data_IF_151569872199
#
_entry.id   IF_151569872199
#
_cell.length_a   1.000
_cell.length_b   1.000
_cell.length_c   1.000
_cell.angle_alpha   90.00
_cell.angle_beta   90.00
_cell.angle_gamma   90.00
#
_symmetry.space_group_name_H-M   'P 1'
#
loop_
_entity.id
_entity.type
_entity.pdbx_description
1 polymer ?
#
# COMPACT_ATOMS: atom_id res chain seq x y z
N UNK A 1 -8.85 35.24 -17.21
CA UNK A 1 -8.58 34.34 -16.46
C UNK A 1 -6.99 34.90 -16.25
N UNK A 2 -6.85 34.83 -14.75
CA UNK A 2 -5.53 35.37 -14.41
C UNK A 2 -4.79 34.46 -14.54
N UNK A 3 -3.70 34.56 -14.70
CA UNK A 3 -2.15 33.01 -15.32
C UNK A 3 -2.23 32.79 -13.62
N UNK A 4 -2.44 31.05 -13.41
CA UNK A 4 -2.32 30.95 -12.32
C UNK A 4 -0.62 30.48 -11.73
N UNK A 5 0.16 30.93 -11.43
CA UNK A 5 1.45 30.11 -11.14
C UNK A 5 1.35 27.83 -11.35
N UNK A 6 2.44 27.93 -12.11
CA UNK A 6 2.27 26.44 -12.06
C UNK A 6 2.69 25.89 -10.71
N UNK A 7 1.93 24.65 -11.12
CA UNK A 7 2.76 23.20 -9.96
C UNK A 7 3.80 23.07 -10.25
N UNK A 8 5.09 22.79 -9.63
CA UNK A 8 6.02 22.43 -10.46
C UNK A 8 5.76 21.29 -9.17
N UNK A 9 6.11 19.49 -9.81
CA UNK A 9 6.51 18.43 -8.60
C UNK A 9 7.84 18.01 -8.88
N UNK A 10 8.52 17.96 -7.61
CA UNK A 10 9.50 17.68 -7.66
C UNK A 10 10.20 16.37 -7.18
N UNK A 11 10.87 15.23 -7.82
CA UNK A 11 11.40 14.20 -7.18
C UNK A 11 11.38 13.12 -8.18
N UNK A 12 11.67 11.90 -7.58
CA UNK A 12 12.28 11.16 -8.56
C UNK A 12 11.19 10.38 -9.70
N UNK A 13 11.26 9.79 -10.89
CA UNK A 13 10.29 9.84 -12.44
C UNK A 13 9.46 8.96 -11.39
N UNK A 14 9.06 7.87 -11.04
CA UNK A 14 8.46 7.06 -10.96
C UNK A 14 7.24 8.04 -9.59
N UNK A 15 7.70 8.63 -8.72
CA UNK A 15 6.38 9.24 -7.87
C UNK A 15 6.38 10.59 -8.63
N UNK A 16 7.31 11.12 -9.40
CA UNK A 16 6.50 12.45 -9.59
C UNK A 16 5.86 12.65 -11.05
N UNK A 17 6.12 11.30 -11.82
CA UNK A 17 5.11 11.06 -12.74
C UNK A 17 3.76 10.50 -12.52
N UNK A 18 3.71 9.98 -11.74
CA UNK A 18 2.61 9.76 -10.60
C UNK A 18 1.67 10.21 -10.55
N UNK A 19 2.04 11.25 -9.54
CA UNK A 19 1.69 12.31 -8.98
C UNK A 19 1.16 13.48 -10.23
N UNK A 20 1.78 13.64 -11.09
CA UNK A 20 1.56 14.50 -12.23
C UNK A 20 0.14 14.06 -12.66
N UNK A 21 0.21 12.80 -13.10
CA UNK A 21 -0.50 11.84 -13.82
C UNK A 21 -2.02 11.73 -13.17
N UNK A 22 -1.92 12.12 -12.23
CA UNK A 22 -2.79 11.77 -11.31
C UNK A 22 -3.85 13.18 -11.10
N UNK A 23 -2.75 14.11 -10.73
CA UNK A 23 -3.37 15.36 -10.38
C UNK A 23 -3.99 16.12 -11.99
N UNK A 24 -2.88 15.88 -13.44
CA UNK A 24 -3.95 16.33 -14.06
C UNK A 24 -5.52 15.80 -14.37
N UNK A 25 -5.42 14.28 -14.20
CA UNK A 25 -6.51 13.46 -14.09
C UNK A 25 -7.77 13.57 -13.29
N UNK A 26 -7.50 14.34 -11.79
CA UNK A 26 -8.60 14.11 -10.55
C UNK A 26 -8.79 15.61 -10.41
N UNK A 27 -7.60 16.43 -10.31
CA UNK A 27 -7.65 17.46 -9.64
C UNK A 27 -7.99 18.62 -10.14
N UNK A 28 -8.79 18.47 -11.64
CA UNK A 28 -8.93 19.50 -12.45
C UNK A 28 -8.35 20.95 -12.36
N UNK A 29 -7.35 20.28 -12.38
CA UNK A 29 -6.52 22.02 -11.97
C UNK A 29 -7.11 22.90 -12.87
N UNK A 30 -8.10 23.77 -12.48
CA UNK A 30 -8.57 25.00 -13.19
C UNK A 30 -7.73 26.08 -13.62
N UNK A 31 -6.66 25.83 -14.84
CA UNK A 31 -6.14 26.76 -15.59
C UNK A 31 -4.52 26.55 -15.09
N UNK A 32 -4.27 25.75 -13.82
CA UNK A 32 -2.88 25.51 -13.22
C UNK A 32 -2.23 24.39 -14.23
N UNK A 33 -0.64 25.11 -14.36
CA UNK A 33 0.13 24.72 -15.03
C UNK A 33 0.79 23.53 -14.42
N UNK A 34 0.74 22.41 -14.83
CA UNK A 34 1.58 21.49 -14.04
C UNK A 34 3.32 20.72 -14.86
N UNK A 35 4.33 20.96 -14.24
CA UNK A 35 5.47 21.37 -14.23
C UNK A 35 6.08 19.98 -13.35
N UNK A 36 6.82 19.17 -14.03
CA UNK A 36 7.90 17.86 -13.15
C UNK A 36 9.53 18.09 -13.56
N UNK A 37 9.97 18.21 -12.22
CA UNK A 37 11.21 18.24 -12.41
C UNK A 37 11.75 16.96 -11.43
N UNK A 38 12.26 16.05 -12.70
CA UNK A 38 13.03 14.84 -12.38
C UNK A 38 14.50 14.60 -11.49
N UNK A 39 14.31 14.22 -10.52
CA UNK A 39 15.52 14.55 -9.39
C UNK A 39 15.88 12.73 -9.61
N UNK A 40 17.17 12.13 -9.19
CA UNK A 40 17.77 10.90 -9.91
C UNK A 40 16.82 9.46 -9.05
N UNK A 41 16.41 8.65 -9.85
CA UNK A 41 16.10 7.18 -9.14
C UNK A 41 17.00 6.35 -8.73
N UNK A 42 16.37 6.11 -7.39
CA UNK A 42 17.17 5.08 -6.67
C UNK A 42 16.90 3.66 -6.92
N UNK A 43 15.54 3.49 -8.05
CA UNK A 43 15.01 1.91 -8.34
C UNK A 43 15.38 2.01 -9.50
N UNK A 44 15.85 0.65 -9.95
CA UNK A 44 16.42 0.33 -11.46
C UNK A 44 15.51 0.26 -12.31
N UNK A 45 15.80 0.52 -13.38
CA UNK A 45 14.74 0.30 -14.51
C UNK A 45 14.29 -1.09 -14.91
N UNK A 46 14.45 -2.01 -14.51
CA UNK A 46 13.99 -3.37 -14.38
C UNK A 46 13.73 -3.84 -13.36
N UNK A 47 13.46 -2.82 -12.37
CA UNK A 47 12.79 -3.51 -10.73
C UNK A 47 11.44 -3.52 -10.70
N UNK A 48 10.60 -4.67 -10.30
CA UNK A 48 9.26 -4.38 -10.09
C UNK A 48 8.93 -3.84 -9.41
N UNK A 49 7.66 -3.07 -9.58
CA UNK A 49 6.68 -2.78 -8.33
C UNK A 49 5.29 -3.41 -8.52
N UNK A 50 4.55 -3.19 -6.97
CA UNK A 50 3.48 -3.91 -6.84
C UNK A 50 1.92 -3.25 -6.93
N UNK A 51 1.93 -3.20 -8.17
CA UNK A 51 0.46 -1.98 -8.32
C UNK A 51 -0.41 -2.99 -7.19
N UNK A 52 -0.82 -2.86 -6.32
CA UNK A 52 -2.30 -3.37 -5.12
C UNK A 52 -3.34 -2.91 -5.81
N UNK A 53 -4.64 -3.82 -5.84
CA UNK A 53 -6.09 -3.92 -6.04
C UNK A 53 -6.65 -2.75 -6.18
N UNK A 54 -6.40 -1.82 -4.85
CA UNK A 54 -6.63 -0.52 -4.86
C UNK A 54 -6.55 1.00 -6.00
N UNK A 55 -4.74 -0.11 -6.11
CA UNK A 55 -4.11 1.10 -7.17
C UNK A 55 -4.33 0.47 -8.56
N UNK A 56 -4.63 0.18 -9.17
CA UNK A 56 -5.10 -0.91 -10.33
C UNK A 56 -6.39 -0.51 -10.62
N UNK A 57 -7.30 -0.29 -9.88
CA UNK A 57 -8.44 0.62 -10.23
C UNK A 57 -8.08 2.50 -10.31
N UNK A 58 -7.23 2.96 -9.61
CA UNK A 58 -6.69 4.12 -10.00
C UNK A 58 -5.94 4.07 -11.48
N UNK A 59 -4.86 3.65 -11.13
CA UNK A 59 -3.75 3.44 -12.48
C UNK A 59 -5.30 3.54 -14.01
N UNK A 60 -6.75 2.48 -13.72
CA UNK A 60 -7.22 2.29 -14.60
C UNK A 60 -7.67 3.89 -15.28
N UNK A 61 -8.12 4.54 -14.36
CA UNK A 61 -9.23 5.52 -14.08
C UNK A 61 -8.60 7.06 -14.60
N UNK A 62 -6.91 6.82 -14.79
CA UNK A 62 -5.75 7.60 -15.18
C UNK A 62 -5.56 7.49 -16.39
N UNK A 63 -5.76 6.03 -16.78
CA UNK A 63 -5.70 5.36 -18.61
C UNK A 63 -4.48 5.12 -18.77
N UNK A 64 -3.79 4.22 -17.30
CA UNK A 64 -2.78 3.49 -16.78
C UNK A 64 -3.40 1.94 -17.31
N UNK A 65 -3.33 1.47 -18.23
CA UNK A 65 -3.73 0.11 -18.41
C UNK A 65 -2.62 -1.36 -18.05
N UNK A 66 -2.66 -1.79 -16.57
CA UNK A 66 -1.63 -2.59 -16.75
C UNK A 66 -1.31 -3.79 -17.60
N UNK A 67 -2.62 -4.28 -17.88
CA UNK A 67 -1.96 -5.51 -19.09
C UNK A 67 -1.35 -4.63 -20.43
N UNK A 68 -1.38 -3.69 -20.57
CA UNK A 68 -0.25 -3.23 -22.08
C UNK A 68 1.45 -2.86 -21.73
N UNK A 69 1.56 -3.08 -20.54
CA UNK A 69 2.70 -2.84 -19.59
C UNK A 69 3.31 -4.24 -19.54
N UNK A 70 2.03 -5.39 -20.01
CA UNK A 70 2.95 -6.60 -20.04
C UNK A 70 3.22 -7.16 -18.20
N UNK A 71 1.93 -6.02 -17.48
CA UNK A 71 1.90 -6.67 -15.91
C UNK A 71 1.34 -8.39 -15.66
N UNK A 72 2.04 -8.52 -14.53
CA UNK A 72 1.79 -10.12 -14.13
C UNK A 72 0.89 -9.92 -13.23
N UNK A 73 -0.21 -10.76 -12.89
CA UNK A 73 -1.23 -10.85 -11.97
C UNK A 73 0.18 -11.57 -10.83
N UNK A 74 0.14 -11.24 -9.44
CA UNK A 74 0.27 -11.19 -8.63
C UNK A 74 -0.31 -11.59 -7.32
N UNK A 75 -0.52 -12.65 -6.44
CA UNK A 75 -1.13 -12.65 -5.24
C UNK A 75 -0.63 -12.36 -4.10
N UNK A 76 1.18 -11.64 -4.20
CA UNK A 76 1.55 -11.60 -3.02
C UNK A 76 2.80 -10.76 -2.89
N UNK A 77 3.20 -10.01 -2.71
CA UNK A 77 4.30 -8.99 -2.37
C UNK A 77 5.50 -9.65 -1.37
N UNK A 78 6.85 -9.84 -1.74
CA UNK A 78 7.80 -10.13 -0.74
C UNK A 78 8.08 -9.29 0.31
N UNK A 79 8.42 -9.41 1.13
CA UNK A 79 8.67 -8.73 2.17
C UNK A 79 10.51 -9.02 2.51
N UNK A 80 10.93 -8.38 3.61
CA UNK A 80 12.42 -8.17 3.87
C UNK A 80 13.22 -9.44 3.51
N UNK A 81 12.39 -10.54 4.41
CA UNK A 81 12.87 -11.70 4.81
C UNK A 81 12.74 -12.35 3.31
N UNK A 82 12.59 -12.19 2.27
CA UNK A 82 11.55 -12.98 1.77
C UNK A 82 10.07 -13.77 1.79
N UNK A 83 9.73 -13.30 2.71
CA UNK A 83 8.18 -13.61 3.29
C UNK A 83 7.33 -12.74 2.39
N UNK A 84 6.32 -13.88 1.93
CA UNK A 84 5.53 -13.75 0.88
C UNK A 84 4.40 -13.33 1.97
N UNK A 85 4.07 -11.68 1.59
CA UNK A 85 3.02 -11.04 1.98
C UNK A 85 1.36 -11.06 1.05
N UNK A 86 0.86 -11.52 1.58
CA UNK A 86 -0.66 -12.10 1.06
C UNK A 86 -1.40 -10.95 0.07
N UNK A 87 -1.81 -10.18 -1.12
CA UNK A 87 -2.70 -9.69 -1.30
C UNK A 87 -4.00 -10.12 -1.53
N UNK A 88 -4.61 -11.31 -1.33
CA UNK A 88 -5.89 -11.81 -1.62
C UNK A 88 -6.09 -12.52 -0.29
N UNK A 89 -7.64 -12.56 -0.18
CA UNK A 89 -7.80 -12.99 1.32
C UNK A 89 -7.44 -14.49 1.75
N UNK A 90 -7.47 -14.82 2.68
CA UNK A 90 -6.63 -16.39 2.89
C UNK A 90 -7.75 -17.48 3.79
N UNK A 91 -8.05 -17.80 2.64
CA UNK A 91 -9.04 -18.91 3.26
C UNK A 91 -10.37 -18.58 3.23
N UNK A 92 -11.28 -19.11 3.61
CA UNK A 92 -12.66 -18.98 3.97
C UNK A 92 -13.44 -18.85 5.67
N UNK A 93 -13.88 -18.35 5.70
CA UNK A 93 -14.64 -18.27 6.86
C UNK A 93 -15.60 -19.40 6.98
N UNK A 94 -15.76 -20.11 8.05
CA UNK A 94 -16.20 -21.18 8.08
C UNK A 94 -17.21 -21.30 9.41
N UNK A 95 -18.98 -21.33 9.44
CA UNK A 95 -19.43 -21.39 10.27
C UNK A 95 -19.25 -20.09 11.40
N UNK A 96 -19.17 -19.07 10.90
CA UNK A 96 -18.86 -17.42 11.28
C UNK A 96 -17.68 -17.65 12.08
N UNK A 97 -16.54 -18.63 12.17
CA UNK A 97 -15.08 -18.87 12.60
C UNK A 97 -14.17 -18.67 11.56
N UNK A 98 -13.17 -17.35 11.56
CA UNK A 98 -12.21 -16.72 10.82
C UNK A 98 -11.58 -18.14 10.66
N UNK A 99 -10.73 -18.03 9.18
CA UNK A 99 -9.91 -19.15 8.65
C UNK A 99 -8.60 -18.78 9.60
N UNK A 100 -8.35 -17.96 9.90
CA UNK A 100 -7.23 -17.89 10.84
C UNK A 100 -7.43 -18.74 12.35
N UNK A 101 -8.64 -18.49 12.94
CA UNK A 101 -9.01 -19.29 14.10
C UNK A 101 -9.03 -20.66 13.89
N UNK A 102 -9.47 -21.06 12.67
CA UNK A 102 -9.31 -22.51 12.58
C UNK A 102 -8.06 -23.08 12.21
N UNK A 103 -7.12 -22.17 11.31
CA UNK A 103 -5.78 -22.92 10.96
C UNK A 103 -4.82 -22.75 12.15
N UNK A 104 -5.15 -21.80 13.14
CA UNK A 104 -3.68 -22.12 14.01
C UNK A 104 -4.48 -22.98 15.38
N UNK A 105 -5.78 -23.09 15.23
CA UNK A 105 -6.68 -24.17 16.23
C UNK A 105 -5.87 -25.68 15.79
N UNK A 106 -5.58 -25.71 14.19
CA UNK A 106 -5.13 -27.02 13.71
C UNK A 106 -3.89 -27.15 13.41
N UNK A 107 -2.89 -26.01 13.53
CA UNK A 107 -1.30 -25.78 14.11
C UNK A 107 -1.04 -26.49 15.57
N UNK A 108 -1.64 -26.12 16.38
CA UNK A 108 -2.01 -26.43 18.02
C UNK A 108 -2.19 -27.35 18.34
N UNK A 109 -3.50 -27.79 17.84
CA UNK A 109 -3.86 -29.51 18.42
C UNK A 109 -4.19 -30.41 17.36
N UNK A 110 -3.85 -30.25 16.26
CA UNK A 110 -3.71 -31.47 15.22
C UNK A 110 -2.14 -31.42 14.26
N UNK A 111 -1.69 -30.85 14.60
CA UNK A 111 -0.12 -30.41 14.49
C UNK A 111 0.19 -29.92 12.88
N UNK A 112 -1.02 -29.25 12.07
CA UNK A 112 -0.84 -28.59 11.05
C UNK A 112 0.04 -27.76 10.55
N UNK A 113 1.13 -28.13 9.60
CA UNK A 113 2.21 -27.76 9.19
C UNK A 113 2.02 -26.87 7.64
N UNK A 114 0.96 -26.80 7.44
CA UNK A 114 0.92 -26.45 6.05
C UNK A 114 0.76 -24.62 6.26
N UNK A 115 2.03 -23.75 5.94
CA UNK A 115 2.11 -22.66 6.20
C UNK A 115 0.99 -21.96 5.15
N UNK A 116 0.38 -20.98 6.52
CA UNK A 116 -0.84 -20.13 5.89
C UNK A 116 -1.32 -19.54 4.74
N UNK A 117 -0.14 -19.24 4.03
CA UNK A 117 -0.01 -18.43 2.76
C UNK A 117 -0.57 -19.87 1.57
N UNK A 118 -0.74 -20.81 1.63
CA UNK A 118 -0.70 -21.83 1.09
C UNK A 118 -2.67 -21.58 0.77
N UNK A 119 -3.32 -20.83 1.44
CA UNK A 119 -4.97 -20.73 1.67
C UNK A 119 -5.18 -19.44 0.82
N UNK A 120 -4.08 -18.84 0.12
CA UNK A 120 -3.93 -17.37 -0.70
C UNK A 120 -4.78 -17.89 -1.47
N UNK A 121 -6.20 -17.23 -1.99
CA UNK A 121 -7.04 -17.16 -2.58
C UNK A 121 -6.33 -17.12 -4.12
N UNK A 122 -6.60 -18.34 -4.89
CA UNK A 122 -5.74 -17.86 -6.31
C UNK A 122 -6.55 -17.15 -7.16
N UNK A 123 -7.88 -16.74 -6.79
CA UNK A 123 -8.55 -15.86 -7.96
C UNK A 123 -8.03 -14.69 -7.87
N UNK A 124 -7.69 -13.94 -8.99
CA UNK A 124 -6.68 -12.75 -9.50
C UNK A 124 -7.76 -12.09 -8.17
N UNK A 125 -6.08 -11.34 -7.54
CA UNK A 125 -6.25 -10.59 -6.40
C UNK A 125 -6.47 -9.11 -6.86
N UNK A 126 -6.76 -8.58 -8.06
CA UNK A 126 -6.71 -7.96 -9.38
C UNK A 126 -5.08 -6.87 -9.02
N UNK A 127 -3.97 -7.44 -8.31
CA UNK A 127 -2.82 -6.06 -7.94
C UNK A 127 -1.70 -6.71 -9.02
N UNK A 128 -0.74 -6.49 -9.47
CA UNK A 128 0.18 -6.46 -10.88
C UNK A 128 0.79 -6.24 -10.59
N UNK A 129 2.49 -7.16 -10.68
CA UNK A 129 3.56 -6.38 -10.80
C UNK A 129 4.24 -6.12 -12.46
N UNK A 130 4.55 -4.81 -12.11
CA UNK A 130 5.18 -3.80 -13.26
C UNK A 130 6.03 -3.69 -13.58
N UNK A 131 7.14 -3.60 -14.01
CA UNK A 131 8.42 -3.23 -14.36
C UNK A 131 8.60 -1.53 -14.45
N UNK A 132 9.37 -1.21 -13.28
CA UNK A 132 9.25 0.56 -13.44
C UNK A 132 9.81 1.58 -14.42
N UNK A 133 10.39 0.78 -15.22
CA UNK A 133 10.77 1.75 -16.51
C UNK A 133 9.97 1.44 -18.03
N UNK A 134 9.33 0.55 -17.44
CA UNK A 134 7.91 0.72 -18.68
C UNK A 134 6.76 1.50 -18.12
N UNK A 135 6.40 0.95 -16.58
CA UNK A 135 5.37 2.05 -15.79
C UNK A 135 6.01 4.03 -16.11
N UNK A 136 6.77 3.86 -15.94
CA UNK A 136 7.23 5.59 -16.21
C UNK A 136 7.09 5.93 -17.21
N UNK A 137 7.49 5.08 -18.51
CA UNK A 137 7.18 5.54 -19.49
C UNK A 137 5.57 5.58 -19.80
N UNK A 138 5.24 4.83 -19.18
CA UNK A 138 3.42 4.79 -19.97
C UNK A 138 3.05 6.26 -18.68
N UNK A 139 3.09 6.49 -17.33
CA UNK A 139 3.14 7.45 -17.09
C UNK A 139 3.49 8.80 -17.57
N UNK A 140 4.74 8.93 -18.16
CA UNK A 140 5.17 10.07 -19.25
C UNK A 140 4.32 10.38 -20.00
N UNK A 141 4.18 9.48 -20.74
CA UNK A 141 2.84 9.56 -22.27
C UNK A 141 2.09 9.98 -21.77
N UNK A 142 0.95 9.48 -20.89
CA UNK A 142 -0.47 9.94 -20.75
C UNK A 142 -0.52 11.59 -20.15
N UNK A 143 0.94 11.66 -18.65
CA UNK A 143 1.00 13.26 -18.30
C UNK A 143 1.22 14.16 -19.34
N UNK A 144 1.77 13.67 -20.86
CA UNK A 144 2.44 14.89 -21.58
C UNK A 144 0.98 15.19 -22.56
N UNK A 145 0.59 14.02 -23.01
CA UNK A 145 -0.78 14.03 -23.37
C UNK A 145 -1.91 15.21 -22.72
N UNK A 146 -1.89 15.19 -21.48
CA UNK A 146 -2.84 16.12 -21.07
C UNK A 146 -2.10 17.71 -20.51
N UNK A 147 -1.03 17.85 -21.29
CA UNK A 147 -0.13 18.88 -20.85
C UNK A 147 0.85 19.23 -20.09
N UNK A 148 1.09 18.20 -19.42
CA UNK A 148 1.71 18.10 -18.22
C UNK A 148 3.45 18.29 -19.07
N UNK A 149 4.45 18.96 -18.53
CA UNK A 149 5.89 19.74 -19.00
C UNK A 149 7.08 19.09 -17.99
N UNK A 150 8.32 18.78 -18.78
CA UNK A 150 9.36 18.64 -17.96
C UNK A 150 9.63 20.21 -17.40
N UNK A 151 10.54 20.28 -16.59
CA UNK A 151 11.32 21.35 -16.64
C UNK A 151 12.61 21.56 -15.95
N UNK A 152 13.41 22.50 -15.62
CA UNK A 152 15.10 22.24 -15.58
C UNK A 152 15.40 22.83 -13.88
N UNK A 153 14.31 23.50 -13.47
CA UNK A 153 13.91 24.77 -11.96
C UNK A 153 12.80 24.54 -11.63
N UNK A 154 12.71 24.33 -10.10
CA UNK A 154 11.47 24.31 -9.45
C UNK A 154 10.84 25.52 -9.65
N UNK A 155 9.16 25.99 -9.98
CA UNK A 155 8.83 27.43 -9.52
C UNK A 155 7.39 27.47 -8.96
N UNK A 156 6.97 28.16 -8.83
CA UNK A 156 5.66 28.31 -7.83
C UNK A 156 5.07 27.38 -7.20
N UNK A 157 4.25 26.87 -7.07
CA UNK A 157 3.43 25.80 -5.73
C UNK A 157 4.57 24.51 -6.08
N UNK A 158 4.97 23.71 -4.32
CA UNK A 158 6.47 23.00 -5.24
C UNK A 158 5.71 21.61 -4.53
N UNK A 159 5.81 20.42 -5.19
CA UNK A 159 4.93 19.69 -4.51
C UNK A 159 6.52 18.28 -4.45
N UNK A 160 6.90 17.97 -3.38
CA UNK A 160 7.92 17.07 -2.84
C UNK A 160 7.47 15.83 -2.77
N UNK A 161 8.12 15.16 -3.58
CA UNK A 161 8.30 13.59 -3.14
C UNK A 161 9.44 12.81 -2.88
N UNK A 162 10.92 13.91 -3.19
CA UNK A 162 11.94 13.78 -2.69
C UNK A 162 12.68 14.16 -1.33
N UNK A 163 12.75 13.11 -0.59
CA UNK A 163 13.27 14.56 0.92
C UNK A 163 14.87 15.05 0.85
N UNK A 164 15.13 15.04 0.15
CA UNK A 164 16.35 16.27 -0.06
C UNK A 164 16.06 17.56 -0.23
N UNK A 165 14.67 17.29 -0.49
CA UNK A 165 14.37 19.17 -1.18
C UNK A 165 13.56 19.73 0.12
N UNK A 166 13.53 19.18 1.09
CA UNK A 166 12.38 19.85 2.41
C UNK A 166 13.04 21.34 2.61
N UNK A 167 12.12 22.25 2.87
CA UNK A 167 12.47 24.07 3.33
C UNK A 167 11.46 24.91 2.30
N UNK A 168 11.16 24.51 1.53
CA UNK A 168 10.32 25.63 0.84
C UNK A 168 8.54 25.99 1.21
N UNK A 169 8.77 27.57 1.21
CA UNK A 169 7.93 28.12 2.22
C UNK A 169 6.25 27.67 1.88
N UNK A 170 5.95 27.37 0.90
CA UNK A 170 4.77 26.76 0.07
C UNK A 170 5.05 25.46 -0.13
N UNK A 171 5.48 24.78 0.03
CA UNK A 171 5.72 23.06 -0.51
C UNK A 171 4.79 22.49 0.54
N UNK A 172 4.51 21.39 -0.11
CA UNK A 172 3.65 20.00 0.19
C UNK A 172 4.42 19.02 -0.15
N UNK A 173 4.76 17.90 0.90
CA UNK A 173 5.28 17.02 1.24
C UNK A 173 4.69 15.45 0.93
N UNK A 174 5.33 15.06 -0.29
CA UNK A 174 4.16 13.64 -0.67
C UNK A 174 4.83 12.26 -0.81
N UNK A 175 4.46 11.31 -0.68
CA UNK A 175 5.05 10.06 -0.32
C UNK A 175 6.35 9.85 0.16
N UNK A 176 7.50 9.17 0.29
CA UNK A 176 8.75 8.80 0.55
C UNK A 176 9.47 10.32 0.80
N UNK A 177 9.35 11.47 0.94
CA UNK A 177 9.57 12.42 1.10
C UNK A 177 8.83 13.16 2.36
N UNK A 178 7.74 12.04 2.79
CA UNK A 178 7.33 12.32 3.81
C UNK A 178 7.65 11.91 5.05
N UNK A 179 8.09 10.47 4.28
CA UNK A 179 8.39 9.51 5.69
C UNK A 179 9.84 8.57 5.65
N UNK A 180 10.26 7.90 6.59
CA UNK A 180 11.28 7.29 6.17
C UNK A 180 11.24 6.22 5.85
N UNK A 181 10.73 5.73 4.44
CA UNK A 181 10.56 3.96 3.94
C UNK A 181 12.13 3.85 3.78
N UNK A 182 12.03 2.39 4.64
CA UNK A 182 13.02 1.38 4.24
C UNK A 182 13.16 1.01 2.12
N UNK A 183 14.26 0.39 1.93
CA UNK A 183 14.24 0.26 0.44
C UNK A 183 13.56 -0.74 0.01
N UNK A 184 11.99 -0.36 -0.30
CA UNK A 184 10.79 -1.06 -0.81
C UNK A 184 10.38 -0.71 -1.92
N UNK A 185 10.70 -0.74 -3.26
CA UNK A 185 10.03 0.02 -4.61
C UNK A 185 8.34 -0.10 -4.36
N UNK A 186 7.65 -1.36 -3.47
CA UNK A 186 6.26 -1.63 -3.79
C UNK A 186 5.84 -0.26 -2.54
N UNK A 187 6.19 -0.30 -1.23
CA UNK A 187 5.92 0.56 0.00
C UNK A 187 5.83 1.83 -0.26
N UNK A 188 7.10 2.24 -0.99
CA UNK A 188 7.28 3.49 -1.66
C UNK A 188 6.31 4.03 -2.63
N UNK A 189 6.04 3.52 -3.75
CA UNK A 189 4.82 3.34 -4.73
C UNK A 189 3.48 3.59 -4.12
N UNK A 190 3.23 2.69 -2.84
CA UNK A 190 2.08 2.57 -2.21
C UNK A 190 1.59 4.15 -1.43
N UNK A 191 3.00 4.38 -0.63
CA UNK A 191 2.89 5.88 0.19
C UNK A 191 2.73 6.87 -0.79
N UNK A 192 3.68 6.72 -2.07
CA UNK A 192 3.15 8.00 -3.32
C UNK A 192 1.77 7.94 -3.41
N UNK A 193 1.33 6.88 -4.05
CA UNK A 193 -0.13 6.80 -4.38
C UNK A 193 -1.07 7.38 -3.20
N UNK A 194 -1.23 7.00 -1.96
CA UNK A 194 -1.98 7.14 -1.05
C UNK A 194 -2.10 8.48 -0.68
N UNK A 195 -0.68 9.41 -0.59
CA UNK A 195 -0.23 10.28 -0.02
C UNK A 195 -1.27 11.43 -1.07
N UNK A 196 -1.21 10.96 -2.63
CA UNK A 196 -1.43 11.94 -3.50
C UNK A 196 -3.07 11.88 -3.91
N UNK A 197 -3.51 10.65 -3.45
CA UNK A 197 -5.10 10.88 -3.19
C UNK A 197 -5.68 11.79 -1.97
N UNK A 198 -4.88 11.44 -0.82
CA UNK A 198 -5.18 12.55 -0.01
C UNK A 198 -5.07 13.72 0.02
N UNK A 199 -4.16 14.30 -0.94
CA UNK A 199 -3.80 15.21 -1.77
C UNK A 199 -5.00 15.90 -2.74
N UNK A 200 -5.35 14.86 -3.13
CA UNK A 200 -6.46 15.38 -4.51
C UNK A 200 -7.51 15.78 -3.19
N UNK A 201 -8.24 14.91 -2.66
CA UNK A 201 -9.41 14.80 -1.43
C UNK A 201 -9.21 16.11 -1.09
N UNK A 202 -8.11 16.66 -0.48
CA UNK A 202 -8.08 17.73 0.61
C UNK A 202 -8.11 18.87 -0.61
N UNK A 203 -7.83 18.86 -1.96
CA UNK A 203 -6.84 20.11 -2.67
C UNK A 203 -8.43 21.32 -2.84
N UNK A 204 -7.82 22.24 -2.64
CA UNK A 204 -8.57 23.69 -2.79
C UNK A 204 -7.90 24.80 -3.59
N UNK A 205 -8.68 25.03 -4.42
CA UNK A 205 -7.97 26.61 -5.51
C UNK A 205 -8.21 27.71 -4.45
N UNK A 206 -9.17 28.10 -3.58
CA UNK A 206 -9.33 28.94 -2.64
C UNK A 206 -8.84 29.34 -1.62
N UNK A 207 -8.45 30.37 -1.77
CA UNK A 207 -7.08 30.64 -0.32
C UNK A 207 -7.68 31.39 0.68
N UNK A 208 -9.08 31.00 1.04
CA UNK A 208 -9.87 31.24 2.22
C UNK A 208 -9.28 30.11 2.92
N UNK A 209 -9.90 28.95 1.82
CA UNK A 209 -10.27 27.49 2.61
C UNK A 209 -8.79 26.70 2.35
N UNK A 210 -7.32 26.87 1.98
CA UNK A 210 -6.39 26.58 2.19
C UNK A 210 -6.03 26.08 3.83
N UNK A 211 -5.93 27.09 4.71
CA UNK A 211 -5.51 26.50 5.68
C UNK A 211 -6.04 25.64 6.42
N UNK A 212 -7.53 25.31 6.11
CA UNK A 212 -8.44 23.82 6.73
C UNK A 212 -8.39 22.66 5.62
N UNK A 213 -8.20 22.59 4.34
CA UNK A 213 -7.55 22.07 3.62
C UNK A 213 -6.05 21.49 3.51
N UNK A 214 -5.05 22.33 4.37
CA UNK A 214 -3.76 22.11 4.69
C UNK A 214 -3.54 21.01 5.58
N UNK A 215 -4.52 21.33 6.65
CA UNK A 215 -4.62 20.86 7.96
C UNK A 215 -5.06 19.25 8.14
N UNK A 216 -6.47 19.16 7.36
CA UNK A 216 -6.77 17.78 7.02
C UNK A 216 -5.77 16.68 6.12
N UNK A 217 -5.16 17.51 5.21
CA UNK A 217 -4.25 16.73 4.41
C UNK A 217 -3.12 16.13 4.96
N UNK A 218 -2.66 17.23 5.97
CA UNK A 218 -1.48 16.83 7.12
C UNK A 218 -2.21 15.51 8.22
N UNK A 219 -3.29 15.63 8.14
CA UNK A 219 -3.97 14.75 9.55
C UNK A 219 -3.91 13.34 8.63
N UNK A 220 -4.71 13.41 7.75
CA UNK A 220 -4.70 11.94 6.47
C UNK A 220 -3.02 11.53 6.60
N UNK A 221 -2.09 12.64 5.87
CA UNK A 221 -0.78 11.90 5.52
C UNK A 221 -0.23 11.46 6.92
N UNK A 222 -0.47 12.03 8.20
CA UNK A 222 -0.21 11.50 9.74
C UNK A 222 -0.30 10.35 9.67
N UNK A 223 -1.77 9.92 9.75
CA UNK A 223 -2.18 8.20 9.46
C UNK A 223 -1.46 7.41 8.30
N UNK A 224 -1.51 7.43 7.07
CA UNK A 224 -0.37 7.19 5.98
C UNK A 224 1.15 6.56 6.40
N UNK A 225 1.52 8.26 7.33
CA UNK A 225 3.01 7.66 7.56
C UNK A 225 3.05 6.63 8.77
N UNK A 226 1.95 6.81 9.65
CA UNK A 226 1.72 5.68 11.04
C UNK A 226 1.75 4.53 10.70
N UNK A 227 0.89 4.27 9.89
CA UNK A 227 0.46 2.88 9.34
C UNK A 227 1.81 2.17 8.37
N UNK A 228 2.15 3.35 7.77
CA UNK A 228 3.45 2.44 7.20
C UNK A 228 4.82 2.49 7.84
N UNK A 229 4.91 3.02 8.72
CA UNK A 229 5.89 3.30 9.72
C UNK A 229 6.01 1.86 10.63
N UNK A 230 4.65 1.88 11.04
CA UNK A 230 4.35 0.42 11.83
C UNK A 230 4.26 -0.77 11.29
N UNK A 231 4.47 -0.92 9.63
CA UNK A 231 4.25 -1.89 9.10
C UNK A 231 5.62 -2.68 8.58
N UNK A 232 6.66 -1.24 8.84
CA UNK A 232 7.89 -1.33 8.41
C UNK A 232 8.84 -1.90 9.71
N UNK A 233 8.24 -1.31 10.95
CA UNK A 233 8.85 -1.45 12.30
C UNK A 233 8.87 -3.10 12.74
N UNK A 234 7.25 -3.68 12.09
CA UNK A 234 7.18 -4.83 11.94
C UNK A 234 7.98 -5.95 11.20
N UNK A 235 8.05 -5.63 10.18
CA UNK A 235 8.69 -6.46 8.83
C UNK A 235 10.04 -6.61 9.30
N UNK A 236 10.65 -5.65 9.78
CA UNK A 236 11.99 -5.06 9.31
C UNK A 236 12.75 -5.59 11.06
N UNK A 237 11.85 -5.07 12.27
CA UNK A 237 12.36 -4.97 13.43
C UNK A 237 11.96 -6.41 14.28
N UNK A 238 10.81 -7.12 13.56
CA UNK A 238 10.13 -8.09 14.19
C UNK A 238 10.18 -8.00 15.51
N UNK A 239 10.16 -8.81 16.51
CA UNK A 239 10.05 -8.90 18.19
C UNK A 239 10.55 -7.40 18.88
N UNK A 240 11.26 -7.27 17.79
CA UNK A 240 11.72 -5.32 18.39
C UNK A 240 11.06 -4.43 18.55
N UNK A 241 9.67 -4.89 17.91
CA UNK A 241 8.68 -4.10 18.08
C UNK A 241 8.36 -3.48 19.40
N UNK A 242 8.84 -3.62 20.90
CA UNK A 242 8.66 -3.11 22.08
C UNK A 242 9.02 -1.54 22.23
N UNK A 243 9.92 -1.42 21.18
CA UNK A 243 9.84 0.40 20.88
C UNK A 243 8.60 0.92 20.28
N UNK A 244 7.85 -0.27 19.28
CA UNK A 244 6.79 0.57 18.34
C UNK A 244 5.86 1.88 19.21
N UNK A 245 5.08 2.14 18.23
CA UNK A 245 3.91 3.37 18.34
C UNK A 245 3.05 2.33 19.02
N UNK A 246 2.71 3.49 19.78
CA UNK A 246 1.04 3.10 20.66
C UNK A 246 0.38 2.36 19.99
N UNK A 247 0.00 2.69 18.62
CA UNK A 247 -0.76 1.90 17.80
C UNK A 247 -0.13 0.66 17.54
N UNK A 248 0.47 0.25 16.81
CA UNK A 248 0.83 -0.94 16.91
C UNK A 248 1.31 -1.49 17.89
N UNK A 249 1.43 -1.60 18.86
CA UNK A 249 1.30 -1.88 20.26
C UNK A 249 -0.02 -2.03 20.53
N UNK A 250 -1.06 -1.92 20.73
CA UNK A 250 -2.59 -2.30 20.43
C UNK A 250 -2.80 -2.97 19.80
N UNK A 251 -2.12 -2.75 18.53
CA UNK A 251 -2.58 -3.91 17.53
C UNK A 251 -1.95 -5.40 17.76
N UNK A 252 -0.55 -5.64 18.41
CA UNK A 252 0.01 -6.70 18.99
C UNK A 252 -0.79 -6.93 19.94
N UNK A 253 -1.57 -6.56 20.74
CA UNK A 253 -1.68 -6.85 22.46
C UNK A 253 -3.30 -7.16 21.57
N UNK A 254 -3.80 -6.84 20.94
CA UNK A 254 -5.39 -7.25 20.43
C UNK A 254 -5.20 -8.73 19.37
N UNK A 255 -3.82 -8.49 18.86
CA UNK A 255 -3.81 -9.91 18.33
C UNK A 255 -3.44 -11.01 19.41
N UNK A 256 -2.21 -10.56 20.09
CA UNK A 256 -2.13 -11.96 21.03
C UNK A 256 -2.87 -12.23 21.79
N UNK A 257 -3.76 -11.53 22.58
CA UNK A 257 -5.01 -11.91 23.02
C UNK A 257 -5.91 -12.32 22.76
N UNK A 258 -6.06 -12.16 21.35
CA UNK A 258 -7.93 -12.54 20.73
C UNK A 258 -7.69 -12.87 19.60
N UNK A 259 -6.59 -13.31 18.90
CA UNK A 259 -6.18 -13.77 17.66
C UNK A 259 -6.98 -12.69 16.57
N UNK A 260 -7.56 -11.49 16.61
CA UNK A 260 -7.72 -10.50 15.64
C UNK A 260 -6.75 -9.74 15.38
N UNK A 261 -7.12 -9.28 13.89
CA UNK A 261 -6.45 -7.73 13.53
C UNK A 261 -7.00 -6.19 14.24
N UNK A 262 -7.27 -5.41 14.72
CA UNK A 262 -7.33 -4.35 15.30
C UNK A 262 -7.96 -3.40 13.99
N UNK A 263 -8.70 -3.17 13.54
CA UNK A 263 -8.84 -2.43 12.48
C UNK A 263 -8.63 -0.82 13.09
N UNK A 264 -7.49 0.13 12.42
CA UNK A 264 -7.48 1.68 12.65
C UNK A 264 -7.82 1.97 11.36
N UNK A 265 -7.99 3.48 12.07
CA UNK A 265 -8.28 4.62 10.82
C UNK A 265 -7.60 4.76 9.97
N UNK A 266 -7.15 5.15 8.67
CA UNK A 266 -6.13 5.05 7.66
C UNK A 266 -5.15 4.21 7.58
N UNK A 267 -5.95 2.61 8.21
CA UNK A 267 -4.30 1.54 7.47
C UNK A 267 -4.55 1.35 6.41
N UNK A 268 -3.36 1.36 5.63
CA UNK A 268 -2.76 0.79 4.19
C UNK A 268 -2.72 -0.17 4.34
N UNK A 269 -2.65 -1.39 5.19
CA UNK A 269 -2.51 -2.72 4.64
C UNK A 269 -3.88 -3.15 5.41
N UNK A 270 -4.32 -4.78 4.42
CA UNK A 270 -5.44 -5.59 4.82
C UNK A 270 -4.92 -6.33 6.13
N UNK A 271 -6.08 -6.66 6.91
CA UNK A 271 -6.02 -7.54 7.77
C UNK A 271 -4.92 -8.41 7.48
N UNK A 272 -5.14 -9.56 6.60
CA UNK A 272 -4.20 -10.29 6.20
C UNK A 272 -2.47 -9.83 5.57
N UNK A 273 -2.43 -8.97 5.49
CA UNK A 273 -1.28 -8.64 5.29
C UNK A 273 -0.32 -8.31 7.06
N UNK A 274 -1.26 -7.45 7.31
CA UNK A 274 -1.08 -7.51 9.20
C UNK A 274 -0.93 -8.79 9.78
N UNK A 275 -1.48 -9.77 10.15
CA UNK A 275 -1.31 -11.15 9.86
C UNK A 275 -0.10 -11.62 9.20
N UNK A 276 0.17 -11.33 8.25
CA UNK A 276 1.30 -12.10 7.79
C UNK A 276 2.78 -11.51 8.12
N UNK A 277 2.41 -10.50 8.25
CA UNK A 277 3.97 -9.66 9.33
C UNK A 277 3.89 -10.14 10.52
N UNK A 278 3.07 -10.28 11.31
CA UNK A 278 3.10 -10.35 12.99
C UNK A 278 3.41 -12.03 13.66
N UNK A 279 3.17 -13.09 12.28
CA UNK A 279 3.47 -14.24 12.09
C UNK A 279 4.85 -14.06 11.94
N UNK A 280 5.29 -13.61 11.00
CA UNK A 280 6.90 -13.85 10.49
C UNK A 280 8.08 -12.77 11.77
N UNK A 281 7.30 -12.14 12.11
CA UNK A 281 7.37 -11.06 14.34
C UNK A 281 7.54 -12.40 15.20
N UNK A 282 7.10 -13.22 14.31
CA UNK A 282 7.10 -14.83 15.75
C UNK A 282 6.05 -14.33 16.79
N UNK A 283 5.06 -13.09 16.36
CA UNK A 283 4.34 -12.92 17.53
C UNK A 283 2.94 -13.82 17.00
N UNK A 284 2.75 -14.60 17.69
CA UNK A 284 1.74 -15.81 17.99
C UNK A 284 0.24 -15.36 19.04
N UNK A 285 -0.90 -15.60 18.02
CA UNK A 285 -2.04 -15.39 19.33
C UNK A 285 -1.63 -16.85 20.27
N UNK A 286 -2.43 -16.10 21.26
CA UNK A 286 -2.36 -17.08 22.63
C UNK A 286 -3.65 -17.91 22.79
N UNK A 287 -4.24 -17.03 22.66
CA UNK A 287 -6.26 -17.40 22.38
C UNK A 287 -6.44 -17.56 21.23
N UNK A 288 -7.51 -18.55 20.51
CA UNK A 288 -8.30 -18.43 19.23
C UNK A 288 -9.15 -18.54 19.75
N UNK A 289 -10.64 -17.76 19.54
CA UNK A 289 -11.48 -17.33 19.24
C UNK A 289 -12.65 -18.32 20.13
N UNK A 290 -13.25 -17.89 20.68
CA UNK A 290 -14.24 -18.98 21.54
C UNK A 290 -14.76 -19.76 20.88
N UNK A 291 -14.98 -19.33 19.40
CA UNK A 291 -16.39 -19.70 18.48
C UNK A 291 -15.43 -21.23 17.50
N UNK A 292 -14.04 -20.69 17.53
CA UNK A 292 -13.40 -21.82 17.16
C UNK A 292 -13.32 -23.00 18.05
N UNK A 293 -13.74 -22.92 18.90
CA UNK A 293 -14.47 -24.58 20.40
C UNK A 293 -15.53 -25.10 19.77
N UNK A 294 -16.17 -24.53 18.93
CA UNK A 294 -17.44 -24.96 18.68
C UNK A 294 -17.60 -26.26 17.29
N UNK A 295 -16.03 -25.46 16.77
CA UNK A 295 -15.82 -27.11 15.85
C UNK A 295 -15.48 -28.18 16.16
N UNK A 296 -15.39 -29.54 15.57
CA UNK A 296 -14.54 -30.62 15.73
C UNK A 296 -13.39 -30.83 14.62
N UNK A 297 -12.50 -31.47 15.66
CA UNK A 297 -11.40 -31.86 14.96
C UNK A 297 -11.49 -32.17 13.39
N UNK A 298 -12.49 -33.01 13.08
CA UNK A 298 -12.72 -33.47 11.85
C UNK A 298 -13.16 -32.25 10.92
N UNK A 299 -14.30 -31.17 11.89
CA UNK A 299 -14.47 -30.37 10.67
C UNK A 299 -13.27 -29.60 10.10
N UNK A 300 -12.29 -29.15 11.30
CA UNK A 300 -11.20 -27.88 11.01
C UNK A 300 -10.55 -29.02 9.66
N UNK A 301 -10.02 -30.40 10.06
CA UNK A 301 -9.30 -30.65 8.94
C UNK A 301 -10.25 -30.73 7.17
N UNK A 302 -11.46 -31.03 7.50
CA UNK A 302 -11.73 -31.29 6.24
C UNK A 302 -11.99 -29.96 5.74
N UNK A 303 -12.19 -28.88 6.43
CA UNK A 303 -12.30 -27.03 5.72
C UNK A 303 -11.25 -27.02 5.38
N UNK A 304 -9.85 -26.98 6.09
CA UNK A 304 -8.64 -27.13 5.84
C UNK A 304 -8.40 -27.28 3.90
N UNK A 305 -8.44 -28.81 4.23
CA UNK A 305 -8.55 -29.58 3.08
C UNK A 305 -9.30 -29.23 1.74
N UNK A 306 -10.93 -28.92 1.75
CA UNK A 306 -11.70 -28.18 0.77
C UNK A 306 -10.75 -26.75 0.19
N UNK A 307 -9.81 -25.64 1.42
CA UNK A 307 -9.62 -24.77 1.25
C UNK A 307 -8.32 -24.93 0.11
N UNK A 308 -7.11 -26.18 0.67
CA UNK A 308 -6.52 -26.18 -0.17
C UNK A 308 -6.50 -27.33 -1.65
N UNK A 309 -7.92 -27.72 -1.43
CA UNK A 309 -8.23 -28.07 -2.89
C UNK A 309 -8.40 -27.27 -4.10
N UNK A 310 -9.61 -26.08 -3.87
CA UNK A 310 -10.10 -25.15 -4.48
C UNK A 310 -9.00 -24.38 -5.08
N UNK A 311 -7.23 -23.67 -4.46
CA UNK A 311 -6.39 -23.29 -4.58
C UNK A 311 -5.60 -24.34 -6.13
N UNK A 312 -5.85 -25.42 -6.07
CA UNK A 312 -5.49 -26.32 -6.71
C UNK A 312 -6.05 -26.15 -7.93
N UNK A 313 -7.64 -26.55 -7.96
CA UNK A 313 -8.34 -25.88 -9.21
C UNK A 313 -8.75 -25.28 -10.09
N UNK A 314 -7.59 -23.88 -9.37
CA UNK A 314 -8.02 -22.23 -9.99
C UNK A 314 -6.22 -21.87 -10.66
N UNK A 315 -5.14 -22.99 -10.50
CA UNK A 315 -4.10 -22.63 -11.27
C UNK A 315 -4.25 -23.25 -12.07
N UNK A 316 -5.07 -24.13 -13.02
CA UNK A 316 -4.85 -24.86 -14.06
C UNK A 316 -6.27 -23.87 -14.89
#
# INVERSE_FOLDING_TARGET
MGDRDPVTIVGPPEDAWLTATMLARFASLSGARLQVLETPSTVKDHETVIARPEMVRTHVSVGLNPKSLGARPVQSWTGPSEQLMPLTPIGQVYKGVSFLAIHHRAQKELGETRPFTKFASSNASGAFAIEIGLYVRALKAIATKVGVSSCAEAEGHVLISDPSFRGAEKSRVIGAAAMELKPSPTLRLQAVHQSVLALIECWTWRESDRGLSDKEYHRRLGGIVDSMTDMQTLLWEGDRASRASNRLQHRIEVWRNIGRIAPMDDDQFQAQEWMAALLQADIIPQNVGRLSRSLTHAEIAAHLDACATEELANVG
#
